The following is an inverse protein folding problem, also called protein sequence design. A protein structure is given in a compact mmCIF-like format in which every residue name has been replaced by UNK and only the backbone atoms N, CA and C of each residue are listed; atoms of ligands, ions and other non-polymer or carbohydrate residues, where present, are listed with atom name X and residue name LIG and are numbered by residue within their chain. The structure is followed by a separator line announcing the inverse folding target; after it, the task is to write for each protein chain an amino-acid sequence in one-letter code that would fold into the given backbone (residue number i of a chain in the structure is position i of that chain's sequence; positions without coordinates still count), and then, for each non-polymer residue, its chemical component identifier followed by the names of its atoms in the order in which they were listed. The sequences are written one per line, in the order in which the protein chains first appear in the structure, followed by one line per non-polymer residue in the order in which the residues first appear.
data_IF_439502087562
#
_entry.id   IF_439502087562
#
_cell.length_a   1.000
_cell.length_b   1.000
_cell.length_c   1.000
_cell.angle_alpha   90.00
_cell.angle_beta   90.00
_cell.angle_gamma   90.00
#
_symmetry.space_group_name_H-M   'P 1'
#
loop_
_entity.id
_entity.type
_entity.pdbx_description
1 polymer ?
#
# COMPACT_ATOMS: atom_id res chain seq x y z
N UNK A 1 -10.63 0.45 -0.10
CA UNK A 1 -11.14 1.34 1.17
C UNK A 1 -11.57 0.44 2.00
N UNK A 2 -12.15 -0.34 2.00
CA UNK A 2 -13.10 -0.94 2.87
C UNK A 2 -12.32 -2.08 3.82
N UNK A 3 -11.14 -2.50 3.57
CA UNK A 3 -10.13 -3.37 4.18
C UNK A 3 -9.35 -2.72 5.26
N UNK A 4 -9.00 -1.59 5.04
CA UNK A 4 -8.23 -0.07 5.88
C UNK A 4 -8.91 0.41 6.27
N UNK A 5 -10.25 0.31 6.71
CA UNK A 5 -11.45 0.99 7.64
C UNK A 5 -11.00 -0.07 8.78
N UNK A 6 -11.07 0.33 10.31
CA UNK A 6 -11.17 1.96 10.77
C UNK A 6 -9.86 2.91 10.82
N UNK A 7 -9.06 2.16 10.15
CA UNK A 7 -7.44 3.32 10.40
C UNK A 7 -7.66 4.15 9.84
N UNK A 8 -7.93 4.38 8.42
CA UNK A 8 -7.26 5.59 7.22
C UNK A 8 -9.05 6.51 7.38
N UNK A 9 -10.66 5.80 7.47
CA UNK A 9 -11.70 6.47 7.35
C UNK A 9 -12.02 7.06 6.21
N UNK A 10 -11.84 6.14 5.17
CA UNK A 10 -11.99 7.40 3.99
C UNK A 10 -13.13 7.11 3.76
N UNK A 11 -13.82 6.16 4.08
CA UNK A 11 -15.50 6.64 4.12
C UNK A 11 -16.31 7.46 4.47
N UNK A 12 -17.00 8.27 3.61
CA UNK A 12 -17.57 9.26 4.40
C UNK A 12 -19.30 8.83 5.69
N UNK A 13 -18.22 8.31 6.69
CA UNK A 13 -19.53 7.97 7.88
C UNK A 13 -20.25 9.74 8.32
N UNK A 14 -21.38 9.46 8.82
CA UNK A 14 -21.85 10.50 9.50
C UNK A 14 -21.71 11.32 10.70
N UNK A 15 -21.16 10.01 11.75
CA UNK A 15 -21.07 10.11 12.94
C UNK A 15 -18.82 10.38 12.91
N UNK A 16 -18.29 10.91 11.73
CA UNK A 16 -17.06 10.99 11.43
C UNK A 16 -16.87 12.36 12.04
N UNK A 17 -15.46 12.24 12.92
CA UNK A 17 -15.34 13.76 13.84
C UNK A 17 -15.26 14.63 12.47
N UNK A 18 -14.83 15.58 12.66
CA UNK A 18 -13.80 16.60 12.27
C UNK A 18 -12.62 16.29 12.51
N UNK A 19 -11.64 16.74 13.46
CA UNK A 19 -10.49 15.79 13.91
C UNK A 19 -10.13 14.61 12.88
N UNK A 20 -10.87 13.38 12.93
CA UNK A 20 -10.60 12.31 12.00
C UNK A 20 -11.00 12.79 10.49
N UNK A 21 -11.31 13.75 9.98
CA UNK A 21 -11.76 14.00 9.03
C UNK A 21 -10.10 14.52 8.25
N UNK A 22 -9.40 15.70 8.99
CA UNK A 22 -8.19 15.82 8.58
C UNK A 22 -7.04 15.24 9.24
N UNK A 23 -6.77 14.69 10.40
CA UNK A 23 -6.04 13.89 11.28
C UNK A 23 -5.68 12.94 9.72
N UNK A 24 -6.47 12.22 9.15
CA UNK A 24 -6.28 11.09 8.35
C UNK A 24 -5.42 11.49 7.58
N UNK A 25 -5.24 13.26 6.61
CA UNK A 25 -4.45 12.88 5.44
C UNK A 25 -3.11 13.52 6.63
N UNK A 26 -2.81 13.31 7.35
CA UNK A 26 -1.33 13.58 8.06
C UNK A 26 -0.80 12.39 8.14
N UNK A 27 -1.47 11.38 9.02
CA UNK A 27 -1.52 10.23 9.17
C UNK A 27 -1.13 9.03 8.09
N UNK A 28 -1.98 9.60 7.60
CA UNK A 28 -2.32 8.73 6.00
C UNK A 28 -0.70 8.73 5.18
N UNK A 29 0.03 9.77 5.04
CA UNK A 29 1.30 10.13 4.67
C UNK A 29 2.58 9.60 5.01
N UNK A 30 2.43 9.49 6.36
CA UNK A 30 3.53 8.87 7.19
C UNK A 30 3.46 7.02 6.96
N UNK A 31 1.99 6.43 6.68
CA UNK A 31 1.83 5.21 7.14
C UNK A 31 2.20 4.82 5.62
N UNK A 32 2.02 5.47 4.39
CA UNK A 32 2.49 5.09 3.35
C UNK A 32 3.95 4.73 2.99
N UNK A 33 5.34 5.58 3.77
CA UNK A 33 6.50 5.71 4.07
C UNK A 33 6.65 4.39 4.83
N UNK A 34 5.87 3.78 5.46
CA UNK A 34 6.65 3.05 6.41
C UNK A 34 5.92 1.34 6.44
N UNK A 35 4.91 1.32 5.39
CA UNK A 35 3.62 -0.40 5.30
C UNK A 35 4.86 -1.16 4.66
N UNK A 36 5.49 -0.78 3.65
CA UNK A 36 6.68 -2.12 3.43
C UNK A 36 7.56 -2.37 3.91
N UNK A 37 8.35 -1.52 4.58
CA UNK A 37 9.74 -1.88 5.38
C UNK A 37 8.65 -2.49 6.63
N UNK A 38 7.40 -1.98 7.01
CA UNK A 38 7.00 -2.88 8.20
C UNK A 38 7.08 -4.23 7.97
N UNK A 39 5.91 -4.62 6.68
CA UNK A 39 5.76 -5.70 6.20
C UNK A 39 6.90 -6.63 5.96
N UNK A 40 7.89 -5.78 5.29
CA UNK A 40 9.26 -6.76 5.18
C UNK A 40 9.89 -7.49 6.91
N UNK A 41 9.63 -6.42 7.75
CA UNK A 41 10.26 -6.89 9.00
C UNK A 41 9.17 -7.79 9.55
N UNK A 42 7.77 -7.62 9.65
CA UNK A 42 7.25 -8.54 10.45
C UNK A 42 7.18 -9.88 9.68
N UNK A 43 7.14 -10.25 8.36
CA UNK A 43 7.67 -11.05 7.34
C UNK A 43 9.08 -11.94 7.97
N UNK A 44 9.82 -11.46 8.44
CA UNK A 44 11.17 -11.75 9.11
C UNK A 44 10.77 -12.25 10.31
N UNK A 45 10.26 -11.44 11.20
CA UNK A 45 9.95 -11.96 12.83
C UNK A 45 8.89 -13.11 12.39
N UNK A 46 8.05 -13.20 11.47
CA UNK A 46 7.27 -14.61 11.28
C UNK A 46 7.96 -15.81 10.79
N UNK A 47 8.94 -15.38 10.28
CA UNK A 47 9.86 -16.42 9.99
C UNK A 47 10.65 -16.99 11.19
N UNK A 48 11.66 -16.17 11.77
CA UNK A 48 12.01 -16.54 12.68
C UNK A 48 11.21 -17.48 14.42
N UNK A 49 9.77 -16.98 14.15
CA UNK A 49 8.79 -17.64 15.55
C UNK A 49 8.21 -18.48 14.33
N UNK A 50 8.55 -19.04 13.47
CA UNK A 50 8.31 -20.36 12.42
C UNK A 50 6.71 -20.48 11.99
N UNK A 51 6.48 -18.91 12.03
CA UNK A 51 5.02 -18.70 11.88
C UNK A 51 4.66 -18.80 10.04
N UNK A 52 5.89 -18.04 9.74
CA UNK A 52 5.87 -18.19 7.98
C UNK A 52 7.26 -19.24 7.16
N UNK A 53 6.72 -19.93 6.61
CA UNK A 53 7.66 -20.21 5.40
C UNK A 53 8.74 -19.15 4.94
N UNK A 54 10.17 -18.89 4.53
CA UNK A 54 11.09 -18.47 4.06
C UNK A 54 10.92 -19.12 2.70
N UNK A 55 10.87 -17.75 1.85
CA UNK A 55 10.90 -18.16 0.35
C UNK A 55 11.99 -17.04 -0.09
N UNK A 56 12.68 -17.14 -1.77
CA UNK A 56 13.58 -16.53 -2.09
C UNK A 56 13.40 -15.31 -2.23
N UNK A 57 12.10 -15.02 -2.91
CA UNK A 57 11.53 -13.48 -2.73
C UNK A 57 11.52 -12.59 -1.39
N UNK A 58 11.76 -13.26 -0.49
CA UNK A 58 11.91 -12.14 1.00
C UNK A 58 13.11 -11.61 1.08
N UNK A 59 14.42 -12.45 0.39
CA UNK A 59 15.75 -11.82 -0.30
C UNK A 59 15.95 -11.04 -0.46
N UNK A 60 15.18 -10.37 -1.93
CA UNK A 60 15.18 -9.66 -2.85
C UNK A 60 15.34 -8.52 -2.05
N UNK A 61 14.75 -7.61 -0.85
CA UNK A 61 15.64 -6.10 -0.62
C UNK A 61 16.84 -6.64 0.09
N UNK A 62 17.04 -7.65 0.69
CA UNK A 62 18.87 -7.77 1.06
C UNK A 62 19.62 -7.79 0.12
N UNK A 63 19.41 -8.39 -0.94
CA UNK A 63 20.25 -8.54 -2.08
C UNK A 63 20.26 -7.51 -2.27
N UNK A 64 19.14 -6.27 -2.25
CA UNK A 64 19.45 -4.70 -3.02
C UNK A 64 20.68 -4.20 -1.94
N UNK A 65 20.09 -4.35 -1.00
CA UNK A 65 21.23 -4.03 -0.06
C UNK A 65 22.42 -4.39 0.03
N UNK A 66 22.94 -5.53 -0.39
CA UNK A 66 24.11 -5.75 -0.11
C UNK A 66 24.77 -5.26 -1.88
N UNK A 67 23.96 -4.97 -3.09
CA UNK A 67 24.32 -4.50 -4.54
C UNK A 67 24.66 -3.10 -4.00
N UNK A 68 23.50 -2.06 -3.38
CA UNK A 68 24.18 -0.77 -2.57
C UNK A 68 25.50 -0.87 -1.79
N UNK A 69 25.66 -1.81 -1.33
CA UNK A 69 26.94 -1.94 -0.17
C UNK A 69 27.55 -2.00 -1.42
N UNK A 70 28.05 -3.22 -1.94
CA UNK A 70 29.31 -3.49 -3.09
C UNK A 70 29.60 -2.20 -4.40
N UNK A 71 28.42 -1.50 -4.78
CA UNK A 71 28.82 -0.21 -5.24
C UNK A 71 28.69 1.26 -4.64
N UNK A 72 28.63 0.80 -3.84
CA UNK A 72 28.83 2.21 -2.18
C UNK A 72 29.77 2.41 -1.23
N UNK A 73 30.44 1.36 -1.00
CA UNK A 73 31.78 0.89 -0.22
C UNK A 73 32.63 1.63 -0.91
N UNK A 74 32.92 2.06 -1.98
CA UNK A 74 33.95 2.19 -2.70
C UNK A 74 34.24 3.64 -2.22
N UNK A 75 32.86 4.90 -1.92
CA UNK A 75 32.95 6.18 -1.70
C UNK A 75 32.32 6.37 -0.84
N UNK A 76 31.16 5.47 0.03
CA UNK A 76 30.46 6.13 1.25
C UNK A 76 31.18 4.99 2.15
N UNK A 77 30.59 5.95 3.62
CA UNK A 77 30.56 5.50 4.59
C UNK A 77 29.03 4.57 4.57
N UNK A 78 28.92 3.43 5.40
CA UNK A 78 28.51 2.23 5.72
C UNK A 78 26.81 2.57 5.98
N UNK A 79 26.66 3.88 7.16
CA UNK A 79 25.26 4.58 7.28
C UNK A 79 24.71 5.34 6.45
N UNK A 80 25.87 5.69 5.64
CA UNK A 80 25.04 6.55 4.01
C UNK A 80 24.64 5.98 3.17
N UNK A 81 25.19 4.51 3.10
CA UNK A 81 24.29 3.44 2.18
C UNK A 81 23.39 3.04 2.59
N UNK A 82 23.52 2.82 3.74
CA UNK A 82 22.02 1.88 4.57
C UNK A 82 20.82 2.70 4.45
N UNK A 83 21.46 3.95 4.68
CA UNK A 83 20.18 5.58 4.53
C UNK A 83 19.73 5.65 3.48
N UNK A 84 20.42 5.11 2.79
CA UNK A 84 19.93 5.43 1.24
C UNK A 84 19.29 4.30 0.54
N UNK A 85 19.12 3.13 0.90
CA UNK A 85 18.88 2.32 0.65
C UNK A 85 17.24 2.08 1.41
N UNK A 86 17.20 2.29 2.42
CA UNK A 86 16.15 2.44 3.41
C UNK A 86 15.15 3.69 2.97
N UNK A 87 15.87 4.62 2.32
CA UNK A 87 15.01 5.96 1.46
C UNK A 87 14.66 5.29 0.38
N UNK A 88 15.18 4.92 -0.21
CA UNK A 88 14.70 3.72 -1.72
C UNK A 88 13.33 3.42 -1.01
N UNK A 89 13.24 2.19 -0.69
CA UNK A 89 12.49 1.73 0.04
C UNK A 89 10.95 1.89 0.56
N UNK A 90 11.12 3.39 1.69
CA UNK A 90 10.07 4.10 1.93
C UNK A 90 9.81 4.91 0.55
N UNK A 91 10.65 5.52 -0.08
CA UNK A 91 9.98 6.34 -0.88
C UNK A 91 9.16 5.30 -1.80
N UNK A 92 9.64 4.04 -2.27
CA UNK A 92 8.78 2.73 -3.28
C UNK A 92 7.39 2.63 -1.94
N UNK A 93 7.47 2.44 -0.86
CA UNK A 93 6.52 2.10 -0.36
C UNK A 93 5.41 3.08 -0.51
N UNK A 94 5.59 4.35 -0.42
CA UNK A 94 4.95 6.13 -0.52
C UNK A 94 4.07 5.31 -1.89
N UNK A 95 4.77 5.28 -2.71
CA UNK A 95 4.25 5.49 -4.19
C UNK A 95 3.42 4.14 -4.59
N UNK A 96 3.74 2.90 -4.11
CA UNK A 96 2.84 2.14 -4.87
C UNK A 96 1.63 2.24 -3.10
N UNK A 97 1.87 2.34 -2.22
CA UNK A 97 0.43 2.66 -1.45
C UNK A 97 -0.39 4.07 -1.59
N UNK A 98 0.16 4.94 -1.95
CA UNK A 98 -0.51 6.06 -2.23
C UNK A 98 -1.52 6.12 -3.68
N UNK A 99 -0.56 5.46 -4.76
CA UNK A 99 -1.33 5.09 -5.80
C UNK A 99 -1.92 4.08 -5.80
N UNK A 100 -1.43 2.91 -5.09
CA UNK A 100 -2.73 1.87 -4.70
C UNK A 100 -4.24 2.42 -3.88
N UNK A 101 -3.65 3.05 -3.07
CA UNK A 101 -4.65 3.44 -2.55
C UNK A 101 -6.02 4.70 -3.07
N UNK A 102 -5.36 5.88 -3.78
CA UNK A 102 -5.78 6.82 -4.62
C UNK A 102 -6.39 6.94 -5.82
N UNK A 103 -5.46 6.43 -6.41
CA UNK A 103 -5.29 5.79 -8.25
C UNK A 103 -6.31 4.69 -8.23
N UNK A 104 -6.59 3.88 -7.46
CA UNK A 104 -7.79 2.82 -7.01
C UNK A 104 -9.03 3.43 -7.22
N UNK A 105 -9.68 3.01 -8.63
CA UNK A 105 -11.19 2.97 -8.19
C UNK A 105 -11.95 4.45 -7.40
N UNK A 106 -11.62 5.87 -7.79
CA UNK A 106 -12.80 6.90 -8.03
C UNK A 106 -13.41 6.91 -9.06
N UNK A 107 -13.70 6.13 -10.05
CA UNK A 107 -14.84 6.46 -11.31
C UNK A 107 -16.18 6.50 -10.69
N UNK A 108 -16.84 7.88 -10.59
CA UNK A 108 -17.78 7.92 -9.93
C UNK A 108 -19.37 7.59 -10.51
N UNK A 109 -18.92 6.54 -10.83
CA UNK A 109 -20.18 4.92 -11.29
C UNK A 109 -19.99 4.13 -11.11
N UNK A 110 -18.68 3.41 -10.35
CA UNK A 110 -18.55 2.35 -9.91
C UNK A 110 -19.36 2.34 -8.48
N UNK A 111 -19.81 1.03 -8.41
CA UNK A 111 -20.33 0.48 -7.51
C UNK A 111 -19.26 0.46 -5.69
N UNK A 112 -20.29 1.01 -5.02
CA UNK A 112 -19.46 0.93 -3.59
C UNK A 112 -20.48 0.62 -2.66
N UNK A 113 -19.88 -0.33 -1.15
CA UNK A 113 -20.48 -0.58 -0.52
C UNK A 113 -21.97 0.58 0.10
N UNK A 114 -23.03 -0.31 -0.42
CA UNK A 114 -24.63 1.03 0.10
C UNK A 114 -25.10 1.38 -1.53
N UNK A 115 -24.73 0.80 -2.04
CA UNK A 115 -25.01 1.33 -3.16
C UNK A 115 -26.02 0.56 -3.71
N UNK A 116 -27.12 1.19 -4.55
CA UNK A 116 -28.30 0.18 -4.88
C UNK A 116 -27.28 -0.32 -6.69
N UNK A 117 -27.17 -1.61 -6.38
CA UNK A 117 -27.08 -2.89 -7.72
C UNK A 117 -27.63 -1.96 -9.04
N UNK A 118 -27.03 -1.90 -9.73
CA UNK A 118 -27.35 -1.75 -11.23
C UNK A 118 -27.85 -3.05 -12.12
N UNK A 119 -27.59 -4.13 -11.73
CA UNK A 119 -27.80 -5.17 -11.92
C UNK A 119 -28.46 -6.02 -10.86
N UNK A 120 -29.34 -7.07 -10.68
CA UNK A 120 -30.21 -8.03 -9.98
C UNK A 120 -29.33 -9.61 -9.60
N UNK A 121 -28.44 -9.20 -10.48
CA UNK A 121 -27.41 -10.67 -10.77
C UNK A 121 -26.53 -11.01 -9.94
N UNK A 122 -26.56 -11.92 -9.00
CA UNK A 122 -25.77 -12.37 -7.88
C UNK A 122 -24.06 -13.33 -8.71
N UNK A 123 -23.69 -12.93 -10.00
CA UNK A 123 -22.73 -13.16 -11.07
C UNK A 123 -22.14 -12.48 -10.55
N UNK A 124 -20.47 -12.93 -9.95
CA UNK A 124 -19.14 -12.98 -9.54
C UNK A 124 -18.93 -12.08 -10.58
N UNK A 125 -18.95 -12.34 -11.73
CA UNK A 125 -18.42 -11.82 -12.86
C UNK A 125 -18.59 -10.33 -12.80
N UNK A 126 -20.11 -9.92 -13.09
CA UNK A 126 -20.59 -9.07 -13.21
C UNK A 126 -20.77 -7.88 -11.90
N UNK A 127 -20.45 -8.47 -10.59
CA UNK A 127 -20.10 -7.71 -9.68
C UNK A 127 -18.70 -7.21 -9.40
N UNK A 128 -17.80 -7.99 -9.97
CA UNK A 128 -16.48 -7.21 -11.21
C UNK A 128 -16.36 -6.20 -11.36
N UNK A 129 -17.22 -5.89 -12.41
CA UNK A 129 -17.60 -5.16 -13.46
C UNK A 129 -18.34 -4.07 -12.87
N UNK A 130 -19.08 -4.09 -11.71
CA UNK A 130 -19.32 -3.05 -10.93
C UNK A 130 -18.46 -2.57 -10.27
N UNK A 131 -17.72 -2.92 -9.48
CA UNK A 131 -16.56 -2.21 -8.38
C UNK A 131 -15.41 -1.86 -9.22
N UNK A 132 -15.31 -2.33 -10.52
CA UNK A 132 -13.87 -1.46 -11.49
C UNK A 132 -14.53 -0.78 -13.08
N UNK A 133 -14.26 0.66 -13.17
CA UNK A 133 -14.41 0.87 -14.36
C UNK A 133 -12.76 1.01 -15.17
N UNK A 134 -12.77 0.47 -16.58
CA UNK A 134 -11.74 1.27 -17.28
C UNK A 134 -11.98 2.69 -17.81
N UNK A 135 -10.75 3.59 -17.64
CA UNK A 135 -10.42 4.89 -17.81
C UNK A 135 -10.82 5.11 -19.59
N UNK A 136 -12.13 6.19 -19.80
CA UNK A 136 -12.73 6.14 -21.19
C UNK A 136 -11.73 7.16 -21.74
N UNK A 137 -11.01 7.29 -21.48
CA UNK A 137 -9.73 8.50 -21.98
C UNK A 137 -8.39 8.07 -23.03
N UNK A 138 -8.62 6.25 -22.62
CA UNK A 138 -7.48 5.57 -23.47
C UNK A 138 -8.20 4.99 -24.17
N UNK A 139 -8.87 5.49 -25.68
CA UNK A 139 -8.84 4.91 -26.40
C UNK A 139 -8.31 5.55 -27.76
#
# INVERSE_FOLDING_TARGET
VSAIEPLLQFLPKEQKSVIARFMVILYSNIIYWIILPLQFTMKWVGVARGKVQARKENFLPLLHLILCLAVGLCSHSLSRVFVCWLLIHMACSYWFVFVGLIAAHHHPDIWHHGDELRYKSNDWGIRQIEAVRDRKDVT
#
